data_IF_893476706600
#
_entry.id   IF_893476706600
#
_cell.length_a   1.000
_cell.length_b   1.000
_cell.length_c   1.000
_cell.angle_alpha   90.00
_cell.angle_beta   90.00
_cell.angle_gamma   90.00
#
_symmetry.space_group_name_H-M   'P 1'
#
loop_
_entity.id
_entity.type
_entity.pdbx_description
1 polymer ?
#
# COMPACT_ATOMS: atom_id res chain seq x y z
N UNK A 1 -18.67 0.52 11.57
CA UNK A 1 -17.06 -0.02 11.65
C UNK A 1 -16.70 0.93 10.06
N UNK A 2 -15.83 1.56 9.92
CA UNK A 2 -15.24 1.51 8.71
C UNK A 2 -14.30 0.87 8.54
N UNK A 3 -14.72 0.27 6.87
CA UNK A 3 -13.63 -0.93 6.06
C UNK A 3 -13.07 -0.03 5.45
N UNK A 4 -12.16 -0.43 5.01
CA UNK A 4 -10.53 0.39 4.26
C UNK A 4 -10.61 -0.27 2.92
N UNK A 5 -11.07 0.18 2.08
CA UNK A 5 -10.90 -0.20 0.50
C UNK A 5 -8.98 -0.51 -0.10
N UNK A 6 -8.77 -1.17 -0.13
CA UNK A 6 -8.00 -1.89 -0.48
C UNK A 6 -7.49 -2.89 -1.83
N UNK A 7 -6.20 -2.48 -2.62
CA UNK A 7 -5.73 -3.27 -3.21
C UNK A 7 -4.66 -4.28 -2.78
N UNK A 8 -4.37 -5.47 -2.83
CA UNK A 8 -3.13 -5.74 -2.54
C UNK A 8 -3.07 -6.20 -3.90
N UNK A 9 -1.48 -6.32 -3.91
CA UNK A 9 -0.38 -6.10 -5.30
C UNK A 9 0.98 -7.43 -4.99
N UNK A 10 0.14 -7.91 -5.72
CA UNK A 10 1.79 -9.18 -5.66
C UNK A 10 2.64 -9.44 -6.38
N UNK A 11 4.24 -9.69 -5.98
CA UNK A 11 4.98 -9.57 -7.01
C UNK A 11 4.64 -10.25 -7.94
N UNK A 12 4.19 -11.15 -8.12
CA UNK A 12 3.65 -12.28 -9.29
C UNK A 12 2.54 -11.27 -10.25
N UNK A 13 1.99 -10.36 -9.91
CA UNK A 13 1.11 -9.23 -10.92
C UNK A 13 0.04 -9.72 -10.60
N UNK A 14 -0.35 -10.64 -9.38
CA UNK A 14 -2.01 -10.66 -8.89
C UNK A 14 -2.41 -9.17 -8.66
N UNK A 15 -3.57 -8.84 -8.98
CA UNK A 15 -4.16 -8.30 -7.72
C UNK A 15 -5.47 -8.54 -7.04
N UNK A 16 -5.66 -8.48 -6.01
CA UNK A 16 -6.69 -8.33 -4.85
C UNK A 16 -7.58 -6.90 -4.87
N UNK A 17 -8.58 -6.64 -4.90
CA UNK A 17 -9.93 -5.50 -4.76
C UNK A 17 -10.39 -5.80 -3.88
N UNK A 18 -10.80 -5.11 -2.75
CA UNK A 18 -11.55 -5.41 -2.15
C UNK A 18 -11.56 -4.36 -0.96
N UNK A 19 -12.51 -5.10 0.70
CA UNK A 19 -12.14 -4.03 1.67
C UNK A 19 -11.26 -4.74 2.71
N UNK A 20 -10.97 -4.30 3.54
CA UNK A 20 -10.48 -5.35 5.05
C UNK A 20 -10.07 -4.19 6.20
N UNK A 21 -10.55 -4.81 7.18
CA UNK A 21 -10.62 -4.45 8.45
C UNK A 21 -9.93 -4.88 9.51
N UNK A 22 -8.63 -6.25 8.79
CA UNK A 22 -7.90 -6.96 10.03
C UNK A 22 -6.41 -7.37 9.74
N UNK A 23 -6.12 -6.17 8.82
CA UNK A 23 -4.68 -5.64 8.54
C UNK A 23 -3.94 -5.69 9.86
N UNK A 24 -2.71 -6.25 10.40
CA UNK A 24 -2.24 -5.65 11.19
C UNK A 24 -0.81 -5.87 10.87
N UNK A 25 0.45 -4.91 10.70
CA UNK A 25 2.01 -5.73 10.02
C UNK A 25 2.72 -6.54 10.71
N UNK A 26 2.32 -7.28 11.68
CA UNK A 26 2.96 -8.63 12.51
C UNK A 26 2.46 -9.97 12.41
N UNK A 27 1.17 -9.33 11.69
CA UNK A 27 1.15 -11.13 10.99
C UNK A 27 1.18 -11.12 9.57
N UNK A 28 1.21 -12.70 8.95
CA UNK A 28 1.67 -13.04 8.18
C UNK A 28 0.23 -13.40 7.31
N UNK A 29 -0.86 -12.95 7.32
CA UNK A 29 -2.37 -13.18 6.80
C UNK A 29 -2.97 -11.95 7.18
N UNK A 30 -4.17 -12.15 6.15
CA UNK A 30 -4.95 -10.94 6.57
C UNK A 30 -6.50 -11.12 5.39
N UNK A 31 -7.87 -11.12 6.01
CA UNK A 31 -8.75 -10.76 4.94
C UNK A 31 -9.28 -10.17 3.99
N UNK A 32 -9.57 -9.91 2.93
CA UNK A 32 -10.31 -9.39 2.40
C UNK A 32 -11.67 -10.07 1.70
N UNK A 33 -12.43 -8.98 1.68
CA UNK A 33 -14.07 -9.04 0.95
C UNK A 33 -13.87 -8.71 -0.19
N UNK A 34 -13.92 -9.70 -1.33
CA UNK A 34 -13.41 -8.94 -2.54
C UNK A 34 -14.82 -8.23 -3.39
N UNK A 35 -14.00 -7.42 -4.25
CA UNK A 35 -14.93 -6.28 -4.82
C UNK A 35 -15.90 -7.30 -5.47
N UNK A 36 -17.47 -6.89 -5.45
CA UNK A 36 -18.37 -7.68 -6.51
C UNK A 36 -18.60 -8.93 -5.97
N UNK A 37 -18.15 -9.27 -4.30
CA UNK A 37 -18.44 -10.65 -4.09
C UNK A 37 -20.34 -10.48 -3.29
N UNK A 38 -21.03 -11.50 -3.32
CA UNK A 38 -21.81 -11.82 -3.40
C UNK A 38 -22.56 -10.63 -1.49
N UNK A 39 -23.31 -10.24 -1.43
CA UNK A 39 -23.52 -10.13 0.27
C UNK A 39 -23.29 -11.60 0.87
N UNK A 40 -22.90 -11.28 1.95
CA UNK A 40 -22.77 -12.90 2.57
C UNK A 40 -21.75 -13.46 2.44
N UNK A 41 -20.81 -12.95 1.34
CA UNK A 41 -20.04 -14.09 0.93
C UNK A 41 -18.65 -14.23 1.77
N UNK A 42 -18.11 -15.41 2.10
CA UNK A 42 -16.91 -15.20 2.75
C UNK A 42 -15.63 -14.71 2.83
N UNK A 43 -14.86 -13.69 3.63
CA UNK A 43 -13.75 -13.23 3.31
C UNK A 43 -12.49 -14.19 2.93
N UNK A 44 -11.86 -13.61 1.69
CA UNK A 44 -10.68 -14.60 1.46
C UNK A 44 -9.43 -14.00 1.97
N UNK A 45 -9.29 -15.37 2.37
CA UNK A 45 -7.68 -15.41 3.09
C UNK A 45 -6.49 -15.02 1.93
N UNK A 46 -5.90 -13.70 2.50
CA UNK A 46 -4.30 -13.62 1.97
C UNK A 46 -3.31 -13.75 2.56
N UNK A 47 -2.11 -14.16 1.82
CA UNK A 47 -0.99 -14.67 3.21
C UNK A 47 -0.04 -13.22 2.61
N UNK A 48 0.99 -12.61 3.30
CA UNK A 48 1.77 -11.64 2.99
C UNK A 48 3.05 -12.30 2.03
N UNK A 49 3.71 -13.49 2.30
CA UNK A 49 4.28 -13.98 1.20
C UNK A 49 4.07 -13.71 -0.09
N UNK A 50 4.99 -13.34 -1.05
CA UNK A 50 5.03 -12.55 -2.01
C UNK A 50 3.93 -11.58 -2.48
N UNK A 51 3.94 -10.69 -1.21
CA UNK A 51 3.21 -9.44 -1.45
C UNK A 51 4.21 -8.51 -1.49
N UNK A 52 3.78 -6.92 -3.23
CA UNK A 52 4.61 -6.38 -2.77
C UNK A 52 4.29 -5.14 -1.97
N UNK A 53 2.70 -4.68 -1.82
CA UNK A 53 2.06 -3.85 -1.35
C UNK A 53 1.01 -3.87 -1.09
N UNK A 54 -0.13 -3.42 0.04
CA UNK A 54 -0.95 -3.63 0.59
C UNK A 54 -1.50 -1.90 0.38
N UNK A 55 -2.56 -1.36 -0.65
CA UNK A 55 -2.46 0.04 -0.99
C UNK A 55 -4.03 0.15 -0.49
N UNK A 56 -3.92 1.08 0.36
CA UNK A 56 -5.34 1.55 0.99
C UNK A 56 -5.65 3.29 -0.09
N UNK A 57 -6.67 2.75 -0.95
CA UNK A 57 -6.70 3.52 -1.76
C UNK A 57 -8.34 4.43 -1.43
N UNK A 58 -8.21 5.42 -2.46
CA UNK A 58 -9.93 6.35 -2.35
C UNK A 58 -10.35 5.45 -2.82
N UNK A 59 -10.46 5.12 -4.33
CA UNK A 59 -11.54 4.62 -5.51
C UNK A 59 -10.69 3.26 -5.83
N UNK A 60 -11.90 2.30 -5.98
CA UNK A 60 -11.12 0.54 -6.57
C UNK A 60 -10.36 0.55 -8.28
N UNK A 61 -10.91 1.71 -8.64
CA UNK A 61 -10.50 1.76 -10.03
C UNK A 61 -9.13 2.65 -10.27
N UNK A 62 -8.82 3.26 -9.57
CA UNK A 62 -7.88 4.51 -8.90
C UNK A 62 -8.61 5.53 -10.47
N UNK A 63 -7.26 6.55 -10.43
CA UNK A 63 -7.53 7.22 -11.79
C UNK A 63 -6.60 7.44 -12.61
N UNK A 64 -7.08 6.81 -13.74
CA UNK A 64 -5.95 6.24 -14.66
C UNK A 64 -5.46 7.59 -15.49
N UNK A 65 -6.83 8.96 -15.37
CA UNK A 65 -5.85 10.27 -16.40
C UNK A 65 -4.68 10.81 -15.11
N UNK A 66 -4.60 10.56 -14.09
CA UNK A 66 -3.79 10.71 -13.45
C UNK A 66 -2.43 10.44 -13.09
N UNK A 67 -1.10 10.84 -12.97
CA UNK A 67 -0.26 10.59 -12.79
C UNK A 67 0.29 11.28 -11.60
N UNK A 68 0.55 10.65 -10.31
CA UNK A 68 0.95 10.69 -9.49
C UNK A 68 2.37 11.57 -9.23
N UNK A 69 2.47 12.12 -8.15
CA UNK A 69 3.81 13.47 -8.57
C UNK A 69 4.80 12.75 -7.31
N UNK A 70 6.23 12.39 -8.23
CA UNK A 70 7.38 11.67 -7.48
C UNK A 70 7.79 12.67 -6.77
N UNK A 71 7.17 13.86 -6.44
CA UNK A 71 7.99 15.02 -5.49
C UNK A 71 7.66 14.96 -4.27
N UNK A 72 8.46 15.93 -3.23
CA UNK A 72 7.63 16.60 -2.28
C UNK A 72 6.87 18.09 -2.17
N UNK A 73 5.88 18.11 -2.24
CA UNK A 73 5.26 19.79 -2.53
C UNK A 73 5.79 20.50 -0.71
N UNK A 74 6.49 21.29 -1.44
CA UNK A 74 7.28 22.37 -0.41
C UNK A 74 6.46 23.03 0.95
N UNK A 75 5.23 23.46 0.37
CA UNK A 75 4.06 23.89 0.97
C UNK A 75 2.72 23.16 1.37
N UNK A 76 3.26 21.79 1.84
CA UNK A 76 2.46 20.46 2.40
C UNK A 76 2.92 20.26 3.48
N UNK A 77 2.52 20.45 4.81
CA UNK A 77 2.56 20.03 5.97
C UNK A 77 2.68 18.39 6.05
N UNK A 78 4.09 17.74 6.05
CA UNK A 78 3.78 16.48 6.39
C UNK A 78 4.73 15.79 7.62
N UNK A 79 3.91 14.82 8.36
CA UNK A 79 4.40 13.82 9.54
C UNK A 79 5.09 12.70 9.02
N UNK A 80 6.50 12.65 10.46
CA UNK A 80 7.28 11.66 9.84
C UNK A 80 8.25 11.95 8.84
N UNK A 81 9.29 10.96 8.69
CA UNK A 81 10.39 11.13 7.75
C UNK A 81 10.01 11.29 6.57
N UNK A 82 10.78 11.86 5.53
CA UNK A 82 10.45 11.67 3.75
C UNK A 82 11.58 10.08 3.69
N UNK A 83 10.57 9.34 2.59
CA UNK A 83 11.29 8.29 2.49
C UNK A 83 10.83 7.99 1.11
N UNK A 84 11.73 7.43 0.09
CA UNK A 84 11.62 6.64 -1.06
C UNK A 84 12.20 5.48 -1.27
N UNK A 85 10.95 4.27 -1.81
CA UNK A 85 10.52 3.04 -2.08
C UNK A 85 11.44 2.76 -3.28
N UNK A 86 12.29 2.16 -4.25
CA UNK A 86 11.89 1.73 -5.21
C UNK A 86 12.17 0.15 -5.43
N UNK A 87 10.73 -0.27 -5.81
CA UNK A 87 10.35 -1.86 -5.78
C UNK A 87 11.31 -2.52 -6.86
N UNK A 88 11.44 -3.47 -6.66
CA UNK A 88 11.93 -4.68 -7.87
C UNK A 88 10.95 -4.34 -8.86
N UNK A 89 10.22 -4.09 -9.39
CA UNK A 89 9.74 -4.06 -10.46
C UNK A 89 9.96 -2.61 -10.94
N UNK A 90 10.63 -1.82 -10.67
CA UNK A 90 10.97 -0.41 -11.21
C UNK A 90 10.24 0.86 -10.81
N UNK A 91 9.10 0.38 -9.86
CA UNK A 91 7.89 1.52 -9.33
C UNK A 91 8.84 2.05 -8.19
N UNK A 92 8.62 3.54 -8.36
CA UNK A 92 8.96 4.56 -7.20
C UNK A 92 7.95 4.89 -6.43
N UNK A 93 7.99 4.94 -4.92
CA UNK A 93 7.16 5.63 -4.01
C UNK A 93 7.87 6.12 -3.43
N UNK A 94 6.90 7.84 -3.38
CA UNK A 94 7.80 8.39 -2.54
C UNK A 94 6.42 8.91 -1.25
N UNK A 95 7.20 9.01 -0.52
CA UNK A 95 6.09 9.79 0.85
C UNK A 95 7.09 9.69 2.34
N UNK A 96 6.23 9.68 3.07
CA UNK A 96 6.79 10.33 4.69
C UNK A 96 6.37 8.32 5.70
N UNK A 97 7.08 8.04 6.30
CA UNK A 97 6.86 6.86 7.01
C UNK A 97 7.02 7.87 8.52
N UNK A 98 6.75 6.79 9.47
CA UNK A 98 6.68 7.08 10.82
C UNK A 98 8.26 6.40 11.46
N UNK A 99 8.18 4.96 10.60
CA UNK A 99 9.48 4.18 11.03
C UNK A 99 9.67 3.02 9.85
N UNK A 100 10.71 3.34 9.63
CA UNK A 100 11.11 2.08 8.47
C UNK A 100 12.11 1.30 9.02
N UNK A 101 12.40 0.31 9.16
CA UNK A 101 13.69 -0.75 9.71
C UNK A 101 13.79 -1.65 9.17
N UNK A 102 14.83 -1.62 8.44
CA UNK A 102 15.29 -2.72 7.16
C UNK A 102 15.55 -3.90 7.90
N UNK A 103 15.48 -4.55 8.91
CA UNK A 103 14.85 -6.19 9.71
C UNK A 103 13.68 -6.44 9.76
N UNK A 104 12.58 -5.44 9.60
CA UNK A 104 11.11 -5.51 9.78
C UNK A 104 10.33 -6.40 8.20
N UNK A 105 9.71 -6.46 8.15
CA UNK A 105 8.97 -7.45 6.67
C UNK A 105 8.36 -6.12 6.23
N UNK A 106 8.07 -4.97 6.82
CA UNK A 106 7.18 -4.01 6.16
C UNK A 106 7.75 -2.84 6.80
N UNK A 107 6.83 -1.40 6.01
CA UNK A 107 6.78 -0.64 6.74
C UNK A 107 5.58 0.47 5.99
N UNK A 108 5.15 0.90 6.88
CA UNK A 108 4.07 2.05 6.21
C UNK A 108 4.43 3.37 5.29
N UNK A 109 4.20 3.70 4.49
CA UNK A 109 4.18 5.11 3.69
C UNK A 109 3.03 5.76 3.43
N UNK A 110 3.17 7.39 3.31
CA UNK A 110 2.00 7.72 3.48
C UNK A 110 2.18 9.06 1.82
N UNK A 111 1.62 8.86 1.00
CA UNK A 111 2.36 9.20 -0.38
C UNK A 111 2.29 10.87 0.00
N UNK A 112 3.63 11.34 -1.27
CA UNK A 112 3.67 12.58 -0.97
C UNK A 112 2.69 13.58 -1.57
N UNK A 113 2.26 12.94 -2.95
CA UNK A 113 1.34 13.59 -3.50
C UNK A 113 -0.26 13.47 -3.29
N UNK A 114 -0.72 14.39 -2.55
CA UNK A 114 -2.15 14.40 -1.80
C UNK A 114 -3.44 13.76 -2.91
N UNK A 115 -3.15 13.89 -4.09
CA UNK A 115 -3.62 13.95 -5.18
C UNK A 115 -3.80 12.59 -5.66
N UNK A 116 -2.53 11.56 -4.87
CA UNK A 116 -2.59 9.98 -4.83
C UNK A 116 -3.90 9.10 -4.88
N UNK A 117 -4.28 8.60 -5.99
CA UNK A 117 -5.36 7.73 -5.34
C UNK A 117 -4.90 6.95 -3.95
N UNK A 118 -3.85 6.69 -3.88
CA UNK A 118 -3.06 5.97 -2.62
C UNK A 118 -3.41 6.69 -1.46
N UNK A 119 -4.38 6.66 -0.01
CA UNK A 119 -4.06 7.05 1.29
C UNK A 119 -2.90 6.51 2.01
N UNK A 120 -2.25 5.26 1.80
CA UNK A 120 -1.31 4.92 2.65
C UNK A 120 -1.38 3.09 1.70
N UNK A 121 0.43 3.14 1.73
CA UNK A 121 0.75 1.98 1.59
C UNK A 121 1.49 1.53 2.48
N UNK A 122 1.46 -0.02 2.56
CA UNK A 122 1.73 -0.77 3.85
C UNK A 122 3.32 -1.51 2.92
N UNK A 123 4.01 -1.46 2.69
CA UNK A 123 5.57 -2.26 1.95
C UNK A 123 6.15 -2.88 2.05
N UNK A 124 5.94 -3.95 1.36
CA UNK A 124 6.63 -4.93 2.06
C UNK A 124 8.24 -4.75 1.45
N UNK A 125 9.51 -5.09 2.35
CA UNK A 125 10.74 -5.18 2.24
C UNK A 125 11.05 -6.23 0.99
N UNK A 126 10.93 -7.17 1.40
CA UNK A 126 11.33 -7.97 0.48
C UNK A 126 11.10 -8.02 -1.05
N UNK A 127 10.21 -6.76 -1.11
CA UNK A 127 9.49 -6.58 -2.74
C UNK A 127 10.38 -5.08 -3.01
N UNK A 128 10.71 -4.36 -2.25
CA UNK A 128 12.15 -3.50 -2.50
C UNK A 128 13.02 -3.75 -2.89
N UNK A 129 14.03 -3.12 -4.00
CA UNK A 129 15.16 -3.29 -4.33
C UNK A 129 16.00 -2.36 -3.55
N UNK A 130 15.60 -1.17 -3.32
CA UNK A 130 16.41 0.13 -2.53
C UNK A 130 15.24 1.17 -2.01
N UNK A 131 15.53 1.34 -0.30
CA UNK A 131 15.07 2.30 0.69
C UNK A 131 15.70 3.06 0.72
N UNK A 132 15.40 4.52 0.83
CA UNK A 132 16.47 5.86 1.50
C UNK A 132 15.26 6.49 1.72
N UNK A 133 16.08 7.70 2.73
CA UNK A 133 15.73 8.63 3.54
C UNK A 133 15.83 9.63 2.71
#
# INVERSE_FOLDING_TARGET
MIQNKVVAHYSNGNLFKGTCNDFVPNKNYFHINLRGAQQGGRPVKLKTTGLKALFFVKKFDGNPTYNEKKEFNPARLLTGRKIKALFRDGELMIGTTNGYQPAREGFFLVPADENSNNILCFIMTAATREVSY
#
